data_IF_167055237686
#
_entry.id   IF_167055237686
#
_cell.length_a   1.000
_cell.length_b   1.000
_cell.length_c   1.000
_cell.angle_alpha   90.00
_cell.angle_beta   90.00
_cell.angle_gamma   90.00
#
_symmetry.space_group_name_H-M   'P 1'
#
loop_
_entity.id
_entity.type
_entity.pdbx_description
1 polymer ?
#
# COMPACT_ATOMS: atom_id res chain seq x y z
N UNK A 1 -26.27 21.73 -13.16
CA UNK A 1 -25.10 21.99 -12.38
C UNK A 1 -25.99 22.26 -11.34
N UNK A 2 -26.04 22.41 -9.68
CA UNK A 2 -26.79 22.67 -8.61
C UNK A 2 -25.26 23.32 -8.11
N UNK A 3 -25.54 24.40 -8.01
CA UNK A 3 -24.59 25.53 -6.98
C UNK A 3 -25.09 25.44 -5.70
N UNK A 4 -24.26 25.42 -4.87
CA UNK A 4 -24.05 24.98 -3.26
C UNK A 4 -23.48 25.95 -2.51
N UNK A 5 -23.69 26.72 -2.11
CA UNK A 5 -23.04 27.65 -0.48
C UNK A 5 -23.24 27.80 0.70
N UNK A 6 -22.29 27.79 1.41
CA UNK A 6 -22.11 27.32 2.87
C UNK A 6 -21.12 27.99 3.63
N UNK A 7 -21.58 29.18 4.46
CA UNK A 7 -20.64 29.38 5.67
C UNK A 7 -19.80 27.88 6.14
N UNK A 8 -18.00 27.64 6.97
CA UNK A 8 -17.49 26.86 7.39
C UNK A 8 -16.60 27.45 8.20
N UNK A 9 -16.68 26.64 9.69
CA UNK A 9 -15.81 26.84 10.58
C UNK A 9 -14.06 26.47 9.83
N UNK A 10 -13.11 27.15 10.65
CA UNK A 10 -11.46 27.21 10.15
C UNK A 10 -11.59 25.68 10.09
N UNK A 11 -11.62 24.59 11.22
CA UNK A 11 -11.14 23.32 11.47
C UNK A 11 -11.86 22.13 9.76
N UNK A 12 -12.87 22.66 9.11
CA UNK A 12 -13.74 22.54 8.40
C UNK A 12 -12.47 22.73 7.15
N UNK A 13 -12.39 23.76 6.84
CA UNK A 13 -11.44 24.66 5.81
C UNK A 13 -10.27 23.44 5.45
N UNK A 14 -9.88 23.55 6.96
CA UNK A 14 -8.32 22.83 7.00
C UNK A 14 -8.57 21.35 6.50
N UNK A 15 -9.57 20.72 6.68
CA UNK A 15 -9.93 19.12 6.48
C UNK A 15 -10.07 19.05 4.66
N UNK A 16 -10.66 20.33 4.52
CA UNK A 16 -10.80 20.21 2.87
C UNK A 16 -9.36 20.17 2.49
N UNK A 17 -9.02 20.82 2.72
CA UNK A 17 -7.42 21.24 2.40
C UNK A 17 -6.53 20.21 2.35
N UNK A 18 -6.79 19.47 3.70
CA UNK A 18 -5.89 18.06 4.13
C UNK A 18 -6.64 16.85 2.60
N UNK A 19 -7.88 16.86 2.44
CA UNK A 19 -8.20 16.33 1.14
C UNK A 19 -8.19 16.41 -0.25
N UNK A 20 -7.48 17.91 -0.38
CA UNK A 20 -7.14 18.05 -1.53
C UNK A 20 -5.58 17.62 -1.56
N UNK A 21 -4.67 17.70 -0.47
CA UNK A 21 -3.18 17.17 -0.52
C UNK A 21 -3.71 15.71 -0.37
N UNK A 22 -4.20 14.90 -0.01
CA UNK A 22 -4.12 13.28 0.14
C UNK A 22 -4.69 13.02 -1.12
N UNK A 23 -5.46 13.63 -1.56
CA UNK A 23 -6.48 12.81 -3.03
C UNK A 23 -6.00 13.89 -4.33
N UNK A 24 -4.48 14.33 -4.56
CA UNK A 24 -3.64 14.85 -5.49
C UNK A 24 -3.39 14.63 -6.37
N UNK A 25 -3.26 12.57 -5.83
CA UNK A 25 -2.60 12.07 -7.37
C UNK A 25 -4.49 11.20 -7.57
N UNK A 26 -5.19 11.09 -7.54
CA UNK A 26 -6.21 10.77 -7.66
C UNK A 26 -6.64 11.85 -8.82
N UNK A 27 -6.82 13.29 -8.04
CA UNK A 27 -7.87 14.49 -8.67
C UNK A 27 -6.76 15.61 -8.76
N UNK A 28 -5.82 15.57 -9.71
CA UNK A 28 -5.51 16.51 -9.75
C UNK A 28 -5.76 17.82 -9.95
N UNK A 29 -6.62 18.53 -9.76
CA UNK A 29 -7.49 19.86 -10.12
C UNK A 29 -7.69 19.95 -8.33
N UNK A 30 -8.02 18.95 -7.68
CA UNK A 30 -8.77 19.08 -6.26
C UNK A 30 -9.98 20.36 -6.47
N UNK A 31 -10.61 19.77 -7.38
CA UNK A 31 -12.08 20.11 -7.29
C UNK A 31 -13.02 19.39 -6.15
N UNK A 32 -13.80 20.96 -5.84
CA UNK A 32 -14.67 20.05 -4.20
C UNK A 32 -15.90 19.25 -4.68
N UNK A 33 -15.80 19.19 -5.66
CA UNK A 33 -17.01 17.95 -6.12
C UNK A 33 -16.38 16.84 -5.84
N UNK A 34 -15.41 16.53 -6.73
CA UNK A 34 -14.60 15.37 -6.75
C UNK A 34 -14.02 14.70 -5.28
N UNK A 35 -13.91 15.66 -4.26
CA UNK A 35 -13.81 15.61 -2.66
C UNK A 35 -14.88 15.86 -1.90
N UNK A 36 -16.32 15.99 -2.18
CA UNK A 36 -17.17 15.74 -1.85
C UNK A 36 -18.28 14.50 -2.18
N UNK A 37 -17.99 13.94 -3.47
CA UNK A 37 -18.15 13.06 -3.81
C UNK A 37 -17.60 11.83 -2.93
N UNK A 38 -16.10 11.72 -2.85
CA UNK A 38 -15.96 10.52 -2.52
C UNK A 38 -16.32 10.79 -0.53
N UNK A 39 -15.98 11.92 -0.29
CA UNK A 39 -16.21 12.12 1.41
C UNK A 39 -18.09 11.68 1.66
N UNK A 40 -18.61 11.87 0.87
CA UNK A 40 -20.57 11.44 0.48
C UNK A 40 -20.25 9.61 0.23
N UNK A 41 -19.91 9.53 -0.34
CA UNK A 41 -19.81 8.13 -0.62
C UNK A 41 -18.98 7.40 0.42
N UNK A 42 -18.16 7.58 1.09
CA UNK A 42 -17.34 7.01 2.07
C UNK A 42 -18.17 7.02 3.57
N UNK A 43 -19.27 8.22 3.48
CA UNK A 43 -19.79 8.64 4.72
C UNK A 43 -21.25 7.44 4.84
N UNK A 44 -22.25 7.40 2.95
CA UNK A 44 -22.76 6.45 2.96
C UNK A 44 -22.40 4.68 3.35
N UNK A 45 -21.28 4.41 2.39
CA UNK A 45 -20.91 3.26 2.77
C UNK A 45 -20.55 3.20 4.51
N UNK A 46 -20.36 4.09 5.13
CA UNK A 46 -20.34 3.68 7.16
C UNK A 46 -21.46 3.72 7.81
N UNK A 47 -22.29 4.58 7.09
CA UNK A 47 -23.74 4.94 7.91
C UNK A 47 -24.93 4.61 7.62
N UNK A 48 -25.05 4.40 5.89
CA UNK A 48 -25.98 4.30 5.38
C UNK A 48 -26.49 2.85 5.89
N UNK A 49 -27.81 2.58 6.75
CA UNK A 49 -28.52 1.42 6.69
C UNK A 49 -28.84 1.05 5.78
N UNK A 50 -29.14 1.34 4.71
CA UNK A 50 -29.50 0.33 2.96
C UNK A 50 -28.55 -0.33 2.29
N UNK A 51 -27.23 0.36 2.49
CA UNK A 51 -26.40 0.18 2.25
C UNK A 51 -25.37 -1.41 3.17
N UNK A 52 -25.78 -0.81 4.10
CA UNK A 52 -25.58 -2.31 5.30
C UNK A 52 -26.43 -3.22 5.17
N UNK A 53 -27.34 -3.29 4.99
CA UNK A 53 -28.47 -4.03 4.89
C UNK A 53 -27.91 -4.44 3.44
N UNK A 54 -27.87 -4.30 2.07
CA UNK A 54 -27.29 -4.32 1.08
C UNK A 54 -26.55 -5.40 0.98
N UNK A 55 -24.88 -5.08 1.69
CA UNK A 55 -23.41 -5.11 2.26
C UNK A 55 -23.82 -7.29 3.04
N UNK A 56 -24.82 -7.02 3.92
CA UNK A 56 -25.24 -8.06 4.42
C UNK A 56 -25.51 -9.56 3.98
N UNK A 57 -26.84 -9.05 3.18
CA UNK A 57 -27.12 -9.93 2.15
C UNK A 57 -26.51 -10.10 0.84
N UNK A 58 -25.61 -9.41 0.05
CA UNK A 58 -24.48 -9.98 -0.51
C UNK A 58 -23.67 -10.96 0.36
N UNK A 59 -22.92 -10.67 1.46
CA UNK A 59 -22.29 -11.20 2.26
C UNK A 59 -22.68 -12.47 1.95
N UNK A 60 -24.35 -12.93 2.28
CA UNK A 60 -25.38 -14.04 2.79
C UNK A 60 -25.01 -14.95 1.51
N UNK A 61 -25.30 -14.41 0.28
CA UNK A 61 -25.32 -14.79 -0.56
C UNK A 61 -23.97 -15.82 -1.65
N UNK A 62 -22.62 -14.10 -1.12
CA UNK A 62 -21.42 -15.18 -1.34
C UNK A 62 -21.11 -16.38 -0.21
N UNK A 63 -21.65 -16.55 1.07
CA UNK A 63 -21.65 -17.68 1.84
C UNK A 63 -22.32 -18.61 1.40
N UNK A 64 -23.70 -18.87 1.15
CA UNK A 64 -24.39 -19.87 0.09
C UNK A 64 -23.87 -19.99 -1.16
N UNK A 65 -23.30 -19.36 -1.98
CA UNK A 65 -22.48 -19.68 -2.96
C UNK A 65 -21.54 -20.57 -2.55
N UNK A 66 -21.04 -20.34 -1.83
CA UNK A 66 -19.08 -20.91 -1.08
C UNK A 66 -19.71 -22.58 -0.50
N UNK A 67 -20.78 -22.26 -0.27
CA UNK A 67 -21.09 -23.45 0.81
C UNK A 67 -21.79 -24.64 -0.65
N UNK A 68 -23.02 -24.32 -1.25
CA UNK A 68 -23.41 -24.79 -1.98
C UNK A 68 -21.77 -25.64 -2.87
N UNK A 69 -21.20 -24.80 -3.19
CA UNK A 69 -19.70 -25.46 -4.12
C UNK A 69 -18.88 -26.16 -3.64
N UNK A 70 -18.82 -26.23 -1.52
CA UNK A 70 -18.28 -27.32 -0.85
C UNK A 70 -19.40 -28.51 -1.33
N UNK A 71 -20.63 -28.25 -1.64
CA UNK A 71 -21.70 -29.23 -1.38
C UNK A 71 -21.53 -30.73 -2.73
N UNK A 72 -21.17 -29.77 -3.92
CA UNK A 72 -21.17 -30.59 -5.56
C UNK A 72 -20.26 -31.38 -5.71
N UNK A 73 -19.79 -32.28 -4.76
CA UNK A 73 -18.96 -33.66 -5.39
C UNK A 73 -18.43 -33.53 -6.65
N UNK A 74 -17.12 -33.45 -6.83
CA UNK A 74 -17.04 -33.76 -8.92
C UNK A 74 -17.67 -34.31 -9.41
N UNK A 75 -18.03 -34.33 -11.08
CA UNK A 75 -18.58 -35.40 -11.70
C UNK A 75 -18.41 -37.10 -11.36
N UNK A 76 -19.74 -37.05 -10.56
CA UNK A 76 -19.85 -38.97 -10.46
C UNK A 76 -19.88 -39.55 -11.30
N UNK A 77 -18.74 -40.46 -11.95
CA UNK A 77 -18.71 -41.48 -12.66
C UNK A 77 -20.00 -42.64 -12.83
N UNK A 78 -20.56 -42.76 -14.10
CA UNK A 78 -22.05 -43.75 -14.05
C UNK A 78 -21.92 -45.10 -13.27
N UNK A 79 -20.74 -45.47 -12.87
CA UNK A 79 -20.09 -46.55 -12.52
C UNK A 79 -19.49 -46.20 -11.21
N UNK A 80 -20.53 -46.79 -9.66
CA UNK A 80 -19.82 -46.34 -8.37
C UNK A 80 -18.80 -46.86 -8.04
N UNK A 81 -17.55 -47.10 -8.54
CA UNK A 81 -16.63 -47.34 -8.23
C UNK A 81 -15.57 -46.60 -7.98
N UNK A 82 -14.93 -45.93 -6.50
CA UNK A 82 -13.96 -44.95 -6.07
C UNK A 82 -12.83 -45.10 -6.94
N UNK A 83 -12.59 -44.48 -7.87
CA UNK A 83 -11.04 -44.49 -8.30
C UNK A 83 -10.10 -44.24 -7.10
N UNK A 84 -9.48 -45.37 -6.80
CA UNK A 84 -8.27 -45.57 -5.51
C UNK A 84 -7.36 -44.99 -6.39
N UNK A 85 -6.88 -43.66 -6.50
CA UNK A 85 -5.67 -42.83 -7.23
C UNK A 85 -4.68 -43.36 -5.75
N UNK A 86 -3.50 -44.67 -7.11
CA UNK A 86 -3.01 -44.74 -6.23
C UNK A 86 -1.72 -43.98 -5.88
N UNK A 87 -1.79 -43.96 -4.86
CA UNK A 87 -0.43 -42.65 -4.49
C UNK A 87 0.81 -43.40 -4.97
N UNK A 88 1.44 -42.92 -6.30
CA UNK A 88 2.48 -42.99 -6.53
C UNK A 88 3.79 -41.93 -5.44
N UNK A 89 3.91 -43.42 -4.36
CA UNK A 89 5.13 -43.07 -3.32
C UNK A 89 6.26 -42.77 -4.36
N UNK A 90 6.28 -40.95 -4.12
CA UNK A 90 7.59 -40.78 -4.63
C UNK A 90 8.64 -41.00 -3.78
N UNK A 91 9.42 -41.01 -4.35
CA UNK A 91 10.79 -41.85 -3.86
C UNK A 91 11.44 -41.32 -2.81
N UNK A 92 11.79 -41.83 -1.90
CA UNK A 92 12.53 -40.74 -0.51
C UNK A 92 14.04 -40.56 -0.92
N UNK A 93 14.30 -39.41 -1.98
CA UNK A 93 15.21 -39.04 -2.21
C UNK A 93 15.95 -38.31 -0.61
N UNK A 94 16.69 -39.17 -0.26
CA UNK A 94 17.61 -38.56 1.37
C UNK A 94 17.96 -37.41 0.79
N UNK A 95 17.61 -36.26 1.33
CA UNK A 95 18.23 -35.22 1.50
C UNK A 95 19.55 -34.72 2.30
N UNK A 96 20.52 -34.69 1.83
CA UNK A 96 21.96 -34.36 2.45
C UNK A 96 22.03 -34.01 3.32
N UNK A 97 22.35 -34.49 4.50
CA UNK A 97 22.30 -34.00 5.95
C UNK A 97 23.78 -33.18 6.10
N UNK A 98 23.48 -32.00 5.06
CA UNK A 98 24.11 -30.98 5.43
C UNK A 98 23.95 -30.18 6.45
N UNK A 99 24.89 -30.04 7.56
CA UNK A 99 24.14 -28.84 9.31
C UNK A 99 24.07 -27.76 8.62
N UNK A 100 22.86 -27.19 8.76
CA UNK A 100 22.03 -26.39 8.41
C UNK A 100 22.48 -25.16 9.02
N UNK A 101 23.96 -24.92 9.52
CA UNK A 101 24.41 -24.55 10.85
C UNK A 101 25.64 -23.77 10.49
N UNK A 102 26.22 -23.27 9.71
CA UNK A 102 27.42 -22.76 9.50
C UNK A 102 27.53 -22.42 7.80
N UNK A 103 27.19 -21.54 7.79
CA UNK A 103 27.13 -20.03 6.70
C UNK A 103 26.07 -19.24 6.27
N UNK A 104 25.49 -19.03 7.41
CA UNK A 104 24.47 -17.90 7.37
C UNK A 104 24.90 -16.29 7.91
N UNK A 105 26.16 -16.53 8.51
CA UNK A 105 25.99 -15.48 9.21
C UNK A 105 26.49 -13.97 9.13
N UNK A 106 26.38 -13.44 7.54
CA UNK A 106 26.17 -12.25 7.50
C UNK A 106 25.40 -11.76 6.00
N UNK A 107 23.89 -12.68 6.14
CA UNK A 107 23.27 -12.21 5.12
C UNK A 107 22.30 -12.31 6.12
N UNK A 108 21.95 -11.22 7.43
CA UNK A 108 20.66 -10.48 7.63
C UNK A 108 20.55 -9.80 5.98
N UNK A 109 19.75 -10.49 5.41
CA UNK A 109 18.93 -10.25 3.86
C UNK A 109 18.75 -8.99 4.30
N UNK A 110 19.25 -7.80 3.71
CA UNK A 110 18.61 -6.68 3.74
C UNK A 110 17.55 -6.25 3.13
N UNK A 111 16.37 -6.12 3.23
CA UNK A 111 15.24 -6.72 2.64
C UNK A 111 14.54 -5.12 3.03
N UNK A 112 14.60 -4.90 1.26
CA UNK A 112 13.86 -3.45 1.00
C UNK A 112 12.68 -2.96 1.57
N UNK A 113 11.83 -3.74 1.49
CA UNK A 113 10.37 -4.07 3.25
C UNK A 113 10.93 -3.10 4.04
N UNK A 114 9.93 -2.18 3.73
CA UNK A 114 9.17 -1.16 5.24
C UNK A 114 7.95 -1.62 5.83
N UNK A 115 8.20 -2.03 6.95
CA UNK A 115 7.08 -2.39 8.13
C UNK A 115 6.08 -0.95 8.31
N UNK A 116 4.96 -1.56 8.24
CA UNK A 116 3.48 -0.13 8.37
C UNK A 116 4.00 0.76 9.45
N UNK A 117 4.61 -0.23 10.27
CA UNK A 117 5.04 0.63 11.23
C UNK A 117 5.76 1.81 11.64
N UNK A 118 6.53 1.17 11.12
CA UNK A 118 7.72 2.37 10.65
C UNK A 118 7.61 3.25 9.84
N UNK A 119 7.11 3.17 8.73
CA UNK A 119 5.91 4.24 7.75
C UNK A 119 5.11 5.12 9.00
N UNK A 120 4.74 4.60 9.39
CA UNK A 120 3.64 5.10 10.64
C UNK A 120 4.39 6.59 11.31
N UNK A 121 5.40 5.59 11.98
CA UNK A 121 6.73 6.66 12.91
C UNK A 121 7.45 7.56 11.99
N UNK A 122 7.83 7.23 10.77
CA UNK A 122 8.11 8.37 9.74
C UNK A 122 7.04 9.68 9.43
N UNK A 123 6.13 8.95 9.24
CA UNK A 123 4.99 10.25 8.28
C UNK A 123 4.85 10.72 9.73
N UNK A 124 4.51 10.59 11.30
CA UNK A 124 4.42 11.30 12.29
C UNK A 124 5.60 12.02 12.63
N UNK A 125 6.83 11.83 12.22
CA UNK A 125 7.89 12.47 12.64
C UNK A 125 8.22 13.94 12.01
N UNK A 126 8.01 13.17 10.64
CA UNK A 126 7.74 14.17 9.39
C UNK A 126 6.69 15.14 9.11
N UNK A 127 5.59 15.15 10.00
CA UNK A 127 4.52 15.53 10.19
C UNK A 127 3.80 15.81 8.56
N UNK A 128 3.93 14.57 7.64
CA UNK A 128 3.16 14.32 6.34
C UNK A 128 3.68 15.55 5.56
N UNK A 129 5.28 16.44 5.58
CA UNK A 129 5.82 17.32 4.91
C UNK A 129 7.26 16.71 4.17
N UNK A 130 7.51 17.28 3.13
CA UNK A 130 8.71 16.61 2.16
C UNK A 130 9.97 17.03 3.80
N UNK A 131 11.04 16.39 3.96
CA UNK A 131 12.03 16.75 4.74
C UNK A 131 13.42 17.30 3.74
N UNK A 132 13.18 17.58 2.69
CA UNK A 132 14.15 18.04 1.67
C UNK A 132 14.37 19.42 1.86
N UNK A 133 15.53 20.11 2.23
CA UNK A 133 16.19 21.33 2.42
C UNK A 133 16.81 21.82 1.39
N UNK A 134 16.45 22.85 0.62
CA UNK A 134 17.55 23.83 -0.70
C UNK A 134 18.71 23.63 0.33
N UNK A 135 19.88 24.09 -0.75
CA UNK A 135 21.32 24.35 -0.58
C UNK A 135 21.75 25.82 0.19
N UNK A 136 20.46 26.56 0.54
CA UNK A 136 20.07 27.85 1.20
C UNK A 136 19.37 27.63 2.70
N UNK A 137 19.46 25.86 2.99
CA UNK A 137 18.40 26.07 4.00
C UNK A 137 16.81 25.67 4.53
N UNK A 138 16.35 26.43 3.19
CA UNK A 138 15.08 26.32 3.56
C UNK A 138 14.06 25.03 2.87
N UNK A 139 13.26 24.40 4.06
CA UNK A 139 12.43 23.19 3.66
C UNK A 139 11.64 23.27 2.70
N UNK A 140 11.13 22.17 1.99
CA UNK A 140 10.25 22.31 1.34
C UNK A 140 8.78 21.95 1.99
N UNK A 141 7.58 22.55 1.44
CA UNK A 141 6.40 22.39 2.09
C UNK A 141 5.51 21.72 1.72
N UNK A 142 5.61 20.92 0.42
CA UNK A 142 4.95 19.93 -0.02
C UNK A 142 4.30 19.30 0.93
N UNK A 143 2.94 18.93 0.94
CA UNK A 143 2.51 17.92 1.33
C UNK A 143 1.46 16.91 0.52
N UNK A 144 1.67 16.86 -0.43
CA UNK A 144 1.44 15.88 -1.62
C UNK A 144 2.13 14.87 -2.15
N UNK A 145 2.03 14.28 -2.82
CA UNK A 145 2.96 13.02 -3.75
C UNK A 145 3.95 12.67 -2.49
N UNK A 146 3.61 12.75 -0.95
CA UNK A 146 5.05 12.10 -0.80
C UNK A 146 5.36 10.97 -0.65
N UNK A 147 6.48 10.63 -0.40
CA UNK A 147 6.98 9.25 -0.69
C UNK A 147 8.15 8.79 0.63
N UNK A 148 8.11 7.58 1.04
CA UNK A 148 9.80 6.97 1.96
C UNK A 148 10.74 7.25 1.19
N UNK A 149 11.46 7.84 1.40
CA UNK A 149 12.94 8.12 1.16
C UNK A 149 13.66 6.51 2.02
N UNK A 150 15.07 6.58 1.44
CA UNK A 150 16.31 5.88 2.11
C UNK A 150 17.30 6.97 2.36
N UNK A 151 17.70 8.05 3.41
CA UNK A 151 18.46 8.68 3.22
C UNK A 151 20.03 8.22 2.93
N UNK A 152 20.41 7.12 2.96
CA UNK A 152 21.15 6.15 2.40
C UNK A 152 20.05 4.98 1.56
N UNK A 153 20.38 5.08 0.32
CA UNK A 153 19.55 4.19 -0.56
C UNK A 153 19.82 3.13 -0.60
N UNK A 154 18.78 2.19 -0.12
CA UNK A 154 19.01 0.57 -0.24
C UNK A 154 19.92 0.04 -0.68
N UNK A 155 19.98 0.18 -2.11
CA UNK A 155 20.99 -0.17 -3.74
C UNK A 155 22.48 0.20 -2.83
N UNK A 156 22.63 1.02 -1.61
CA UNK A 156 24.62 1.20 -1.10
C UNK A 156 24.35 0.30 0.14
N UNK A 157 23.56 -0.47 0.33
CA UNK A 157 22.98 -0.77 1.85
C UNK A 157 22.93 -0.02 2.98
N UNK A 158 21.72 0.55 2.57
CA UNK A 158 20.91 1.21 3.63
C UNK A 158 19.98 0.60 4.07
N UNK A 159 19.51 0.51 5.22
CA UNK A 159 18.19 -0.33 6.35
C UNK A 159 17.19 0.84 6.43
N UNK A 160 16.15 -0.19 6.75
CA UNK A 160 15.09 -0.19 6.89
C UNK A 160 14.54 0.94 8.23
N UNK A 161 15.89 1.35 8.43
CA UNK A 161 15.56 1.86 10.14
C UNK A 161 15.01 3.33 9.77
N UNK A 162 14.46 3.64 11.00
CA UNK A 162 13.53 5.00 11.35
C UNK A 162 14.82 6.06 10.81
N UNK A 163 15.69 6.23 11.93
CA UNK A 163 16.65 7.14 11.34
C UNK A 163 17.12 7.36 10.02
N UNK A 164 17.52 6.26 9.25
CA UNK A 164 17.92 5.94 7.68
C UNK A 164 16.44 6.73 6.74
N UNK A 165 15.38 6.81 7.20
CA UNK A 165 14.24 7.15 6.41
C UNK A 165 13.39 8.34 6.38
N UNK A 166 12.93 8.84 5.51
CA UNK A 166 12.57 10.20 5.51
C UNK A 166 11.13 10.15 4.56
N UNK A 167 10.27 11.28 4.73
CA UNK A 167 9.43 11.86 3.33
C UNK A 167 9.85 12.94 2.21
N UNK A 168 9.91 12.40 1.81
CA UNK A 168 9.67 13.47 0.17
C UNK A 168 8.99 13.28 -0.47
N UNK A 169 8.43 14.30 -1.19
CA UNK A 169 7.45 14.53 -2.40
C UNK A 169 8.48 13.72 -3.45
N UNK A 170 7.60 13.31 -4.34
CA UNK A 170 8.26 12.31 -5.77
C UNK A 170 9.33 13.44 -6.78
N UNK A 171 8.90 14.63 -6.75
CA UNK A 171 9.62 15.53 -7.44
C UNK A 171 11.34 15.42 -6.68
N UNK A 172 11.03 15.90 -5.33
CA UNK A 172 12.55 15.86 -4.42
C UNK A 172 13.09 14.40 -4.44
N UNK A 173 12.09 13.17 -4.16
CA UNK A 173 12.85 11.89 -3.88
C UNK A 173 13.34 11.67 -5.70
N UNK A 174 13.19 11.55 -6.73
CA UNK A 174 13.37 11.78 -7.96
C UNK A 174 14.70 12.76 -8.17
N UNK A 175 15.02 14.09 -7.43
CA UNK A 175 16.17 14.85 -7.45
C UNK A 175 17.25 13.85 -6.56
N UNK A 176 16.71 13.44 -5.35
CA UNK A 176 17.32 12.92 -4.75
C UNK A 176 18.30 11.41 -5.18
N UNK A 177 17.68 10.46 -6.11
CA UNK A 177 17.79 9.54 -6.77
C UNK A 177 18.73 9.84 -7.95
N UNK A 178 18.88 11.05 -8.54
CA UNK A 178 19.92 11.97 -9.65
C UNK A 178 20.64 12.27 -9.28
N UNK A 179 21.21 12.79 -7.98
CA UNK A 179 22.06 12.95 -7.40
C UNK A 179 22.75 12.07 -7.24
N UNK A 180 21.98 10.50 -6.42
CA UNK A 180 22.89 9.30 -5.72
C UNK A 180 23.08 8.75 -7.27
N UNK A 181 22.50 8.18 -7.94
CA UNK A 181 22.72 7.38 -9.27
C UNK A 181 22.85 8.09 -10.56
N UNK A 182 23.24 9.33 -10.38
CA UNK A 182 23.09 10.02 -12.30
C UNK A 182 21.67 9.97 -12.79
N UNK A 183 21.82 10.91 -13.50
CA UNK A 183 20.77 11.34 -14.42
C UNK A 183 20.08 9.98 -15.39
N UNK A 184 21.22 8.81 -15.71
CA UNK A 184 20.40 7.55 -16.45
C UNK A 184 19.67 6.91 -15.62
N UNK A 185 19.56 6.91 -14.25
CA UNK A 185 19.11 5.97 -13.35
C UNK A 185 17.38 5.88 -14.03
N UNK A 186 17.10 6.98 -14.43
CA UNK A 186 15.03 6.59 -15.05
C UNK A 186 14.93 5.99 -15.97
N UNK A 187 16.42 5.32 -16.99
CA UNK A 187 15.81 4.53 -18.21
C UNK A 187 15.84 2.87 -17.85
N UNK A 188 15.72 2.38 -16.50
CA UNK A 188 15.94 1.00 -16.06
C UNK A 188 14.28 1.12 -15.95
N UNK A 189 13.24 1.56 -15.27
CA UNK A 189 12.52 1.39 -15.07
C UNK A 189 10.87 2.34 -15.40
N UNK A 190 11.08 3.00 -16.91
CA UNK A 190 10.24 3.48 -17.21
C UNK A 190 9.66 2.26 -18.94
#
# INVERSE_FOLDING_TARGET
KVKIECVVDEAVANKIQRAREVLKKKYPSGKLEDIFNEALEALLEKKDPERKLKRRQVKKQQQNVRQAKKGVGGPLDPDGEKRRTQSIQMPQVQKPLVPWKMESVLHTTLSRYIPMSTKQEVWKRDEGKCMYQSPGGKRCNERAYLEVDHIKPFALGGKAELENLRLLCSTHNRYRAQLTFGKQWRRAFE
#
